data_IF_967240139278
#
_entry.id   IF_967240139278
#
_cell.length_a   1.000
_cell.length_b   1.000
_cell.length_c   1.000
_cell.angle_alpha   90.00
_cell.angle_beta   90.00
_cell.angle_gamma   90.00
#
_symmetry.space_group_name_H-M   'P 1'
#
loop_
_entity.id
_entity.type
_entity.pdbx_description
1 polymer ?
#
# COMPACT_ATOMS: atom_id res chain seq x y z
N UNK A 1 -22.62 16.36 3.96
CA UNK A 1 -22.01 15.21 3.84
C UNK A 1 -20.88 15.82 2.52
N UNK A 2 -20.07 15.51 2.67
CA UNK A 2 -18.65 16.22 1.79
C UNK A 2 -18.39 14.87 0.71
N UNK A 3 -18.65 15.23 -0.85
CA UNK A 3 -18.57 14.09 -2.07
C UNK A 3 -17.38 14.83 -2.33
N UNK A 4 -16.28 13.86 -3.04
CA UNK A 4 -15.05 13.95 -3.63
C UNK A 4 -15.41 12.85 -5.13
N UNK A 5 -14.39 13.01 -5.84
CA UNK A 5 -13.61 11.68 -6.82
C UNK A 5 -12.41 11.71 -6.63
N UNK A 6 -11.94 10.49 -6.97
CA UNK A 6 -10.60 9.83 -6.83
C UNK A 6 -10.39 9.88 -8.45
N UNK A 7 -8.95 10.67 -8.86
CA UNK A 7 -8.78 10.00 -9.67
C UNK A 7 -7.13 10.35 -10.42
N UNK A 8 -7.07 9.43 -11.37
CA UNK A 8 -5.21 9.66 -11.83
C UNK A 8 -4.95 11.11 -12.25
N UNK A 9 -3.62 11.21 -12.34
CA UNK A 9 -3.46 12.46 -13.40
C UNK A 9 -3.44 12.07 -14.92
N UNK A 10 -3.46 11.11 -15.38
CA UNK A 10 -3.75 10.21 -16.54
C UNK A 10 -5.38 10.58 -16.88
N UNK A 11 -6.16 10.72 -16.18
CA UNK A 11 -7.19 10.51 -16.25
C UNK A 11 -7.97 12.47 -17.11
N UNK A 12 -7.19 13.07 -16.46
CA UNK A 12 -6.63 14.60 -16.96
C UNK A 12 -5.84 14.71 -17.71
N UNK A 13 -4.41 14.35 -17.45
CA UNK A 13 -3.69 15.15 -18.96
C UNK A 13 -4.01 14.65 -20.46
N UNK A 14 -4.05 16.10 -20.86
CA UNK A 14 -4.10 15.79 -22.28
C UNK A 14 -5.96 15.65 -22.90
N UNK A 15 -6.68 15.48 -22.14
CA UNK A 15 -7.95 15.54 -21.91
C UNK A 15 -8.69 17.04 -21.28
N UNK A 16 -8.47 18.01 -22.47
CA UNK A 16 -9.22 18.81 -22.17
C UNK A 16 -10.62 19.57 -21.15
N UNK A 17 -11.51 18.38 -21.55
CA UNK A 17 -12.94 18.57 -20.81
C UNK A 17 -13.11 17.80 -19.73
N UNK A 18 -11.65 17.24 -19.36
CA UNK A 18 -11.82 16.29 -17.85
C UNK A 18 -12.14 16.99 -16.76
N UNK A 19 -11.59 18.42 -16.41
CA UNK A 19 -11.87 19.28 -14.87
C UNK A 19 -13.54 19.36 -15.18
N UNK A 20 -13.67 19.94 -16.19
CA UNK A 20 -14.90 20.30 -16.08
C UNK A 20 -16.17 19.39 -16.13
N UNK A 21 -15.93 18.15 -16.70
CA UNK A 21 -16.47 17.27 -16.24
C UNK A 21 -16.77 16.83 -15.06
N UNK A 22 -15.34 16.31 -14.24
CA UNK A 22 -15.33 16.42 -13.09
C UNK A 22 -16.17 17.07 -12.16
N UNK A 23 -15.98 18.78 -12.58
CA UNK A 23 -16.63 19.51 -11.71
C UNK A 23 -18.21 19.58 -12.10
N UNK A 24 -18.76 18.92 -13.36
CA UNK A 24 -19.99 18.73 -13.24
C UNK A 24 -20.65 17.83 -12.63
N UNK A 25 -20.21 16.98 -12.11
CA UNK A 25 -20.38 16.07 -11.01
C UNK A 25 -21.30 16.40 -9.76
N UNK A 26 -20.89 18.12 -9.38
CA UNK A 26 -21.53 18.62 -8.33
C UNK A 26 -20.31 18.07 -7.05
N UNK A 27 -19.39 17.64 -7.36
CA UNK A 27 -17.97 17.35 -6.46
C UNK A 27 -17.28 18.68 -5.56
N UNK A 28 -17.31 19.01 -5.08
CA UNK A 28 -16.02 20.10 -4.41
C UNK A 28 -14.50 20.19 -4.65
N UNK A 29 -14.35 18.63 -4.54
CA UNK A 29 -12.56 18.06 -4.32
C UNK A 29 -12.24 17.07 -5.32
N UNK A 30 -10.92 16.50 -5.43
CA UNK A 30 -10.49 15.45 -5.77
C UNK A 30 -9.54 15.00 -5.20
N UNK A 31 -9.56 13.73 -4.88
CA UNK A 31 -8.23 12.90 -4.37
C UNK A 31 -7.03 12.67 -5.48
N UNK A 32 -6.50 13.45 -6.13
CA UNK A 32 -5.22 13.08 -7.35
C UNK A 32 -4.48 12.28 -6.73
N UNK A 33 -4.16 11.05 -7.31
CA UNK A 33 -2.81 10.24 -6.91
C UNK A 33 -1.70 10.97 -7.31
N UNK A 34 -0.74 10.64 -6.73
CA UNK A 34 0.58 11.48 -6.39
C UNK A 34 1.70 10.25 -6.03
N UNK A 35 1.71 9.50 -5.19
CA UNK A 35 2.43 8.25 -5.35
C UNK A 35 1.15 7.56 -5.21
N UNK A 36 1.72 6.16 -6.35
CA UNK A 36 0.68 5.15 -6.70
C UNK A 36 1.04 3.91 -7.16
N UNK A 37 0.63 2.48 -6.30
CA UNK A 37 0.84 1.36 -7.02
C UNK A 37 0.87 0.51 -8.61
N UNK A 38 1.35 -0.58 -8.95
CA UNK A 38 0.91 -1.03 -10.22
C UNK A 38 -0.20 -0.87 -10.55
N UNK A 39 -0.81 -0.35 -11.36
CA UNK A 39 -2.26 -0.87 -11.85
C UNK A 39 -2.52 -1.09 -13.23
N UNK A 40 -3.74 -1.61 -13.72
CA UNK A 40 -4.10 -1.59 -14.56
C UNK A 40 -5.47 -0.90 -14.33
N UNK A 41 -5.93 0.52 -15.06
CA UNK A 41 -6.46 1.52 -15.08
C UNK A 41 -7.77 1.02 -16.60
N UNK A 42 -8.97 1.66 -16.36
CA UNK A 42 -9.60 1.92 -17.60
C UNK A 42 -10.07 3.61 -17.45
N UNK A 43 -9.99 3.89 -19.03
CA UNK A 43 -10.06 5.73 -19.19
C UNK A 43 -11.14 5.83 -19.99
N UNK A 44 -12.52 5.52 -19.91
CA UNK A 44 -13.41 5.00 -20.78
C UNK A 44 -13.66 6.28 -21.61
N UNK A 45 -13.49 7.64 -20.70
CA UNK A 45 -13.62 9.13 -21.04
C UNK A 45 -12.48 10.05 -21.68
N UNK A 46 -11.71 9.16 -21.85
CA UNK A 46 -10.10 10.12 -22.03
C UNK A 46 -9.90 10.22 -23.88
N UNK A 47 -9.45 10.92 -24.15
CA UNK A 47 -9.27 11.18 -25.86
C UNK A 47 -8.68 10.17 -26.14
N UNK A 48 -7.57 10.52 -25.68
CA UNK A 48 -6.05 9.31 -26.45
C UNK A 48 -5.97 8.06 -25.71
N UNK A 49 -6.45 7.08 -25.18
CA UNK A 49 -6.28 6.34 -24.08
C UNK A 49 -7.53 5.46 -23.43
N UNK A 50 -7.41 4.47 -23.54
CA UNK A 50 -8.86 3.88 -23.23
C UNK A 50 -8.46 2.82 -21.52
N UNK A 51 -7.08 2.20 -21.99
CA UNK A 51 -6.56 1.61 -20.84
C UNK A 51 -5.05 2.20 -20.57
N UNK A 52 -4.45 2.27 -19.26
CA UNK A 52 -3.46 2.58 -18.59
C UNK A 52 -2.92 1.78 -18.08
N UNK A 53 -1.34 1.09 -18.41
CA UNK A 53 -0.70 0.14 -17.59
C UNK A 53 0.06 0.42 -16.64
N UNK A 54 0.27 1.41 -15.38
CA UNK A 54 1.36 1.84 -14.35
C UNK A 54 2.34 0.32 -14.57
N UNK A 55 3.27 0.26 -14.51
CA UNK A 55 4.07 -1.11 -14.11
C UNK A 55 4.64 -1.51 -12.76
N UNK A 56 5.05 -0.07 -11.99
CA UNK A 56 5.52 -0.44 -10.98
C UNK A 56 5.00 1.06 -10.09
N UNK A 57 5.52 0.82 -8.63
CA UNK A 57 4.62 1.96 -7.92
C UNK A 57 5.71 2.95 -7.81
N UNK A 58 5.24 4.16 -8.20
CA UNK A 58 5.91 5.51 -8.93
C UNK A 58 4.90 6.76 -7.83
N UNK A 59 6.03 7.88 -8.11
CA UNK A 59 5.41 9.11 -7.79
C UNK A 59 5.46 9.63 -8.74
N UNK A 60 3.90 10.13 -8.95
CA UNK A 60 3.30 10.66 -10.47
C UNK A 60 4.05 12.42 -10.97
N UNK A 61 5.12 12.68 -9.95
CA UNK A 61 5.83 14.06 -10.20
C UNK A 61 7.18 13.59 -9.98
N UNK A 62 8.36 14.95 -10.12
CA UNK A 62 9.64 14.58 -9.89
C UNK A 62 9.66 14.24 -8.65
N UNK A 63 10.84 13.58 -8.44
CA UNK A 63 11.19 13.20 -6.79
C UNK A 63 11.85 14.55 -6.45
N UNK A 64 11.91 14.81 -4.88
CA UNK A 64 12.77 16.08 -4.70
C UNK A 64 14.47 15.72 -4.12
N UNK A 65 14.92 17.09 -3.92
CA UNK A 65 16.76 16.38 -3.88
C UNK A 65 16.83 15.66 -2.61
N UNK A 66 15.64 15.83 -1.25
CA UNK A 66 15.09 15.01 -0.34
C UNK A 66 16.01 13.43 -0.27
N UNK A 67 15.31 13.22 -1.66
CA UNK A 67 15.97 11.47 -1.84
C UNK A 67 17.44 11.29 -2.77
N UNK A 68 18.24 12.34 -2.85
CA UNK A 68 19.69 12.21 -3.12
C UNK A 68 20.56 11.69 -2.27
N UNK A 69 20.99 10.18 -3.01
CA UNK A 69 21.78 9.28 -2.33
C UNK A 69 21.29 8.29 -1.29
N UNK A 70 19.74 8.49 -1.25
CA UNK A 70 19.25 8.04 -0.38
C UNK A 70 19.15 6.56 -0.76
N UNK A 71 19.64 5.10 0.04
CA UNK A 71 18.94 3.76 -0.62
C UNK A 71 17.38 3.26 -1.19
N UNK A 72 16.76 4.07 -0.06
CA UNK A 72 15.42 3.71 -0.36
C UNK A 72 14.76 5.96 -0.95
N UNK A 73 14.22 5.29 -1.82
CA UNK A 73 13.73 6.38 -2.76
C UNK A 73 12.58 5.88 -3.52
N UNK A 74 11.32 6.77 -4.04
CA UNK A 74 11.03 6.98 -5.01
C UNK A 74 11.24 6.43 -6.43
N UNK A 75 10.50 5.71 -6.98
CA UNK A 75 10.94 5.48 -8.35
C UNK A 75 9.86 6.34 -9.01
N UNK A 76 10.33 7.21 -10.40
CA UNK A 76 9.57 8.47 -10.96
C UNK A 76 8.75 7.06 -11.93
N UNK A 77 7.87 7.67 -12.81
CA UNK A 77 6.65 6.99 -13.26
C UNK A 77 7.42 6.86 -14.60
N UNK A 78 6.75 6.13 -15.45
CA UNK A 78 7.46 6.20 -16.46
C UNK A 78 6.36 6.82 -17.70
N UNK A 79 6.68 6.17 -19.32
CA UNK A 79 5.41 6.72 -20.26
C UNK A 79 4.29 6.81 -20.12
N UNK A 80 3.30 6.24 -18.88
CA UNK A 80 2.43 6.23 -18.57
C UNK A 80 1.88 7.62 -17.63
N UNK A 81 2.69 8.83 -17.23
CA UNK A 81 2.71 9.81 -16.28
C UNK A 81 4.03 10.31 -16.64
N UNK A 82 4.23 10.62 -17.37
CA UNK A 82 5.50 11.82 -18.07
C UNK A 82 5.80 13.01 -17.36
N UNK A 83 6.95 13.36 -16.90
CA UNK A 83 7.16 14.78 -16.22
C UNK A 83 6.58 15.17 -14.63
N UNK A 84 6.03 15.98 -14.80
CA UNK A 84 5.07 16.66 -13.74
C UNK A 84 3.29 16.55 -13.97
N UNK A 85 3.11 14.80 -13.92
CA UNK A 85 1.51 14.51 -14.39
C UNK A 85 0.77 15.29 -13.03
N UNK A 86 1.28 14.86 -12.22
CA UNK A 86 -0.04 15.36 -11.00
C UNK A 86 0.15 16.48 -10.87
N UNK A 87 1.72 17.79 -10.66
CA UNK A 87 1.13 19.10 -10.79
C UNK A 87 0.06 19.45 -12.44
N UNK A 88 0.22 18.79 -13.38
CA UNK A 88 -0.50 19.39 -14.73
C UNK A 88 -1.98 19.02 -14.05
N UNK A 89 -2.25 17.84 -13.64
CA UNK A 89 -3.24 17.65 -13.27
C UNK A 89 -4.05 18.60 -12.13
N UNK A 90 -3.45 18.39 -11.26
CA UNK A 90 -3.88 19.79 -10.02
C UNK A 90 -3.83 20.94 -10.45
N UNK A 91 -3.73 22.04 -11.35
CA UNK A 91 -3.65 23.36 -11.98
C UNK A 91 -4.91 22.87 -12.42
N UNK A 92 -5.15 21.60 -14.44
CA UNK A 92 -6.19 21.98 -14.37
C UNK A 92 -7.51 21.53 -13.75
N UNK A 93 -7.41 21.06 -12.72
CA UNK A 93 -8.48 20.53 -11.96
C UNK A 93 -8.87 22.23 -10.74
N UNK A 94 -7.83 22.25 -10.56
CA UNK A 94 -7.56 23.69 -9.73
C UNK A 94 -8.22 24.91 -10.65
N UNK A 95 -8.15 25.25 -11.45
CA UNK A 95 -8.63 25.89 -12.58
C UNK A 95 -10.43 25.87 -13.06
N UNK A 96 -10.82 24.50 -13.08
CA UNK A 96 -12.59 24.34 -12.75
C UNK A 96 -12.69 24.22 -11.40
N UNK A 97 -12.11 25.19 -10.60
CA UNK A 97 -12.89 25.08 -9.04
C UNK A 97 -12.76 24.01 -8.28
N UNK A 98 -12.15 22.92 -8.16
CA UNK A 98 -11.76 21.94 -7.70
C UNK A 98 -10.99 21.91 -6.37
N UNK A 99 -11.01 21.60 -5.34
CA UNK A 99 -10.00 21.08 -4.22
C UNK A 99 -8.92 20.28 -4.82
N UNK A 100 -8.16 20.51 -4.28
CA UNK A 100 -7.13 18.80 -4.90
C UNK A 100 -6.81 18.37 -3.33
N UNK A 101 -6.65 17.58 -3.29
CA UNK A 101 -5.90 16.38 -2.19
C UNK A 101 -5.03 15.57 -2.86
N UNK A 102 -4.08 14.98 -2.52
CA UNK A 102 -2.70 14.37 -2.55
C UNK A 102 -3.22 13.07 -2.25
N UNK A 103 -3.34 11.81 -2.95
CA UNK A 103 -2.87 10.76 -2.43
C UNK A 103 -2.12 9.80 -2.92
N UNK A 104 -1.93 9.20 -1.68
CA UNK A 104 -0.59 8.44 -1.16
C UNK A 104 -0.32 6.84 -0.86
N UNK A 105 -0.78 5.93 -1.98
CA UNK A 105 0.00 4.42 -1.25
C UNK A 105 1.31 4.55 -0.66
N UNK A 106 1.65 4.08 0.36
CA UNK A 106 2.86 4.11 1.64
C UNK A 106 3.44 2.68 1.49
N UNK A 107 2.99 1.89 2.70
CA UNK A 107 3.12 0.22 2.63
C UNK A 107 2.69 -0.86 1.22
N UNK A 108 2.73 -0.25 0.32
CA UNK A 108 2.44 -1.27 -0.82
C UNK A 108 3.51 -0.80 -1.97
N UNK A 109 4.11 -1.75 -2.07
CA UNK A 109 5.56 -1.44 -3.28
C UNK A 109 6.09 -2.39 -3.20
N UNK A 110 5.89 -3.50 -4.64
CA UNK A 110 6.21 -4.41 -4.57
C UNK A 110 7.90 -4.49 -5.67
N UNK A 111 7.92 -3.28 -6.15
CA UNK A 111 9.20 -2.97 -7.08
C UNK A 111 10.24 -3.08 -5.69
N UNK A 112 9.81 -1.87 -4.51
CA UNK A 112 10.77 -1.30 -3.70
C UNK A 112 10.95 -2.91 -2.92
N UNK A 113 10.61 -3.64 -2.85
CA UNK A 113 10.78 -5.10 -2.16
C UNK A 113 11.65 -6.12 -2.79
N UNK A 114 11.41 -6.09 -4.55
CA UNK A 114 11.84 -6.46 -5.29
C UNK A 114 13.52 -6.37 -5.23
N UNK A 115 13.47 -4.57 -5.41
CA UNK A 115 15.00 -4.31 -5.41
C UNK A 115 15.77 -4.41 -3.77
N UNK A 116 14.93 -4.34 -3.28
CA UNK A 116 15.32 -4.47 -1.23
C UNK A 116 14.87 -5.56 -0.89
N UNK A 117 14.66 -6.65 -0.64
CA UNK A 117 14.09 -7.49 -0.13
C UNK A 117 14.12 -7.95 1.70
N UNK A 118 14.94 -7.39 1.98
CA UNK A 118 14.95 -6.67 3.41
C UNK A 118 14.00 -6.04 3.77
N UNK A 119 13.43 -5.23 3.45
CA UNK A 119 12.11 -4.11 3.69
C UNK A 119 11.07 -4.99 3.60
N UNK A 120 10.55 -6.01 2.97
CA UNK A 120 9.92 -7.11 3.21
C UNK A 120 9.25 -7.25 4.43
N UNK A 121 8.01 -7.59 4.32
CA UNK A 121 7.42 -8.58 5.55
C UNK A 121 7.94 -9.85 4.97
N UNK A 122 8.50 -10.97 6.18
CA UNK A 122 8.66 -12.35 5.82
C UNK A 122 7.86 -13.10 7.04
N UNK A 123 7.05 -13.87 6.66
CA UNK A 123 6.06 -14.64 7.18
C UNK A 123 6.62 -15.67 7.97
N UNK A 124 5.94 -16.72 9.08
CA UNK A 124 6.08 -17.61 9.95
C UNK A 124 7.21 -18.66 9.26
N UNK A 125 6.88 -18.72 8.18
CA UNK A 125 7.85 -19.81 7.29
C UNK A 125 9.05 -18.89 6.59
N UNK A 126 9.23 -17.75 7.01
CA UNK A 126 10.66 -17.22 5.99
C UNK A 126 10.07 -16.90 4.70
N UNK A 127 8.74 -16.67 4.00
CA UNK A 127 8.76 -16.44 2.69
C UNK A 127 8.57 -14.84 2.71
N UNK A 128 8.79 -14.38 1.65
CA UNK A 128 8.74 -12.55 1.71
C UNK A 128 7.67 -11.91 0.95
N UNK A 129 7.08 -11.03 1.25
CA UNK A 129 6.03 -10.37 0.62
C UNK A 129 6.78 -9.25 0.03
N UNK A 130 7.06 -9.28 -1.38
CA UNK A 130 7.66 -8.04 -1.62
C UNK A 130 6.88 -6.86 -1.69
N UNK A 131 5.18 -7.17 -1.97
CA UNK A 131 4.26 -6.07 -2.32
C UNK A 131 4.24 -5.70 -0.88
N UNK A 132 4.45 -5.99 0.45
CA UNK A 132 4.21 -5.23 1.54
C UNK A 132 5.93 -5.24 2.39
N UNK A 133 5.96 -3.87 2.08
CA UNK A 133 7.31 -3.11 3.12
C UNK A 133 6.80 -3.00 4.59
N UNK A 134 7.61 -3.76 5.32
CA UNK A 134 7.27 -3.93 6.61
C UNK A 134 7.59 -2.82 7.56
N UNK A 135 6.84 -1.95 7.83
CA UNK A 135 6.50 -0.64 8.42
C UNK A 135 7.28 -0.30 9.80
N UNK A 136 7.64 -1.51 10.74
CA UNK A 136 8.26 -2.02 11.94
C UNK A 136 9.53 -1.46 11.40
N UNK A 137 10.05 -1.19 10.50
CA UNK A 137 11.66 -1.45 10.19
C UNK A 137 12.04 0.40 10.15
N UNK A 138 13.04 0.51 10.98
CA UNK A 138 13.02 2.06 10.68
C UNK A 138 13.35 2.63 9.29
N UNK A 139 14.53 2.65 8.90
CA UNK A 139 14.68 2.49 7.37
C UNK A 139 13.19 2.56 6.68
N UNK A 140 12.21 1.61 6.86
CA UNK A 140 11.01 1.77 5.74
C UNK A 140 10.20 3.02 6.00
N UNK A 141 10.33 2.82 7.59
CA UNK A 141 9.25 4.02 8.35
C UNK A 141 10.22 5.40 7.73
N UNK A 142 10.82 5.78 7.49
CA UNK A 142 11.65 6.62 7.65
C UNK A 142 11.58 7.44 5.90
N UNK A 143 11.08 6.30 5.15
CA UNK A 143 11.01 6.25 3.59
C UNK A 143 9.43 6.45 3.83
N UNK A 144 8.61 5.91 4.35
CA UNK A 144 7.18 6.04 3.90
C UNK A 144 6.76 7.59 4.75
N UNK A 145 7.40 8.07 6.03
CA UNK A 145 7.10 9.10 6.15
C UNK A 145 7.70 10.08 5.33
N UNK A 146 8.61 9.98 4.63
CA UNK A 146 9.19 11.27 4.03
C UNK A 146 8.27 11.62 2.60
N UNK A 147 8.09 10.72 2.19
CA UNK A 147 6.92 10.21 1.18
C UNK A 147 5.57 10.40 1.07
N UNK A 148 5.23 10.52 2.63
CA UNK A 148 3.38 11.28 3.01
C UNK A 148 3.89 12.68 2.92
N UNK A 149 5.01 12.88 3.75
CA UNK A 149 5.69 14.58 3.70
C UNK A 149 5.29 15.29 2.47
N UNK A 150 6.63 14.89 1.43
CA UNK A 150 6.44 15.22 0.50
C UNK A 150 5.37 15.57 -0.51
N UNK A 151 4.36 14.47 -0.21
CA UNK A 151 3.12 14.53 -1.39
C UNK A 151 2.22 15.48 -0.70
N UNK A 152 2.38 15.56 0.67
CA UNK A 152 1.42 16.61 1.35
C UNK A 152 1.22 17.91 1.00
N UNK A 153 2.54 18.35 0.70
CA UNK A 153 3.16 19.70 0.23
C UNK A 153 3.28 20.36 -1.14
N UNK A 154 2.79 19.02 -1.98
CA UNK A 154 2.73 19.35 -3.13
C UNK A 154 1.71 20.27 -3.65
N UNK A 155 2.49 21.58 -4.55
CA UNK A 155 1.83 22.97 -5.10
C UNK A 155 0.50 22.12 -5.48
N UNK A 156 -0.53 23.18 -4.81
CA UNK A 156 -1.88 22.60 -5.33
C UNK A 156 -2.71 21.87 -4.60
N UNK A 157 -2.19 21.06 -3.86
CA UNK A 157 -2.08 20.31 -2.51
C UNK A 157 -3.42 20.93 -1.43
N UNK A 158 -4.09 20.92 -1.20
CA UNK A 158 -5.40 21.26 -0.04
C UNK A 158 -5.75 20.09 0.83
N UNK A 159 -4.83 19.28 0.92
CA UNK A 159 -5.10 17.96 2.01
C UNK A 159 -4.12 16.54 1.58
N UNK A 160 -4.49 15.67 2.36
CA UNK A 160 -3.95 14.23 1.66
C UNK A 160 -4.68 13.28 2.20
N UNK A 161 -4.73 12.01 1.53
CA UNK A 161 -5.21 10.83 1.41
C UNK A 161 -4.06 9.87 1.77
N UNK A 162 -4.17 8.89 3.00
CA UNK A 162 -2.99 7.93 3.37
C UNK A 162 -3.79 6.58 3.13
N UNK A 163 -3.34 6.04 1.87
CA UNK A 163 -3.43 4.70 1.66
C UNK A 163 -2.28 3.47 2.10
N UNK A 164 -2.80 2.56 2.38
CA UNK A 164 -2.02 1.48 3.07
C UNK A 164 -1.32 1.81 4.22
N UNK A 165 -1.70 2.90 4.83
CA UNK A 165 -0.82 3.23 6.14
C UNK A 165 -0.59 2.43 6.96
N UNK A 166 -0.20 1.52 7.01
CA UNK A 166 0.01 0.21 8.06
C UNK A 166 0.78 -0.85 7.40
N UNK A 167 0.50 -2.08 8.16
CA UNK A 167 0.68 -3.34 8.07
C UNK A 167 -0.44 -3.81 6.76
N UNK A 168 0.82 -4.96 5.89
CA UNK A 168 0.11 -5.22 4.24
C UNK A 168 0.35 -7.10 4.89
N UNK A 169 0.17 -7.84 4.44
CA UNK A 169 0.23 -8.92 4.30
C UNK A 169 0.11 -9.95 3.12
N UNK A 170 -0.36 -11.30 3.39
CA UNK A 170 -1.04 -12.37 2.79
C UNK A 170 -2.28 -12.08 1.72
N UNK A 171 -3.12 -11.50 2.17
CA UNK A 171 -4.54 -11.28 1.73
C UNK A 171 -4.32 -10.08 0.76
N UNK A 172 -3.69 -9.30 0.38
CA UNK A 172 -3.54 -8.47 -0.71
C UNK A 172 -3.59 -9.04 -2.35
N UNK A 173 -3.96 -8.68 -3.16
CA UNK A 173 -4.30 -9.68 -4.22
C UNK A 173 -3.59 -9.35 -5.07
N UNK A 174 -2.69 -10.16 -5.77
CA UNK A 174 -1.54 -10.33 -6.57
C UNK A 174 -2.25 -10.58 -8.39
N UNK A 175 -1.56 -9.75 -9.54
CA UNK A 175 -2.53 -9.16 -10.41
C UNK A 175 -2.61 -10.65 -11.32
N UNK A 176 -2.22 -12.40 -10.73
CA UNK A 176 -2.31 -13.46 -11.33
C UNK A 176 -2.45 -14.21 -9.94
N UNK A 177 -3.17 -14.20 -9.27
CA UNK A 177 -3.30 -14.81 -7.66
C UNK A 177 -3.96 -15.92 -7.51
N UNK A 178 -3.26 -16.92 -7.11
CA UNK A 178 -3.93 -18.73 -7.08
C UNK A 178 -4.27 -18.69 -5.55
N UNK A 179 -4.22 -17.63 -4.67
CA UNK A 179 -4.49 -18.09 -3.17
C UNK A 179 -5.93 -18.44 -2.88
N UNK A 180 -6.98 -18.14 -3.66
CA UNK A 180 -8.13 -19.02 -3.60
C UNK A 180 -8.11 -20.52 -3.82
N UNK A 181 -7.52 -21.44 -4.20
CA UNK A 181 -7.68 -22.72 -3.85
C UNK A 181 -7.45 -23.46 -2.58
N UNK A 182 -7.27 -22.37 -1.78
CA UNK A 182 -6.91 -22.99 -0.22
C UNK A 182 -7.71 -22.18 0.66
N UNK A 183 -8.84 -22.52 1.37
CA UNK A 183 -9.75 -21.15 2.07
C UNK A 183 -9.08 -21.27 3.88
N UNK A 184 -7.92 -20.19 3.49
CA UNK A 184 -7.27 -19.59 5.35
C UNK A 184 -8.25 -18.97 6.45
N UNK A 185 -10.02 -18.88 6.07
CA UNK A 185 -10.46 -17.66 7.35
C UNK A 185 -9.43 -16.81 7.42
N UNK A 186 -10.46 -15.65 8.22
CA UNK A 186 -9.61 -14.52 8.78
C UNK A 186 -8.55 -15.04 9.55
N UNK A 187 -8.45 -16.16 10.63
CA UNK A 187 -7.26 -16.38 11.54
C UNK A 187 -5.90 -16.57 10.72
N UNK A 188 -6.15 -17.62 9.58
CA UNK A 188 -5.40 -18.20 8.94
C UNK A 188 -4.67 -17.11 8.08
N UNK A 189 -5.30 -16.14 7.43
CA UNK A 189 -5.09 -15.27 6.87
C UNK A 189 -4.09 -14.24 7.38
N UNK A 190 -4.48 -13.66 9.10
CA UNK A 190 -3.67 -12.78 10.04
C UNK A 190 -2.48 -13.72 10.15
N UNK A 191 -2.68 -14.94 10.48
CA UNK A 191 -1.50 -15.68 10.99
C UNK A 191 -0.01 -15.93 10.02
N UNK A 192 -0.64 -16.31 8.75
CA UNK A 192 0.05 -15.94 7.37
C UNK A 192 0.70 -14.40 7.19
N UNK A 193 0.10 -13.37 7.66
CA UNK A 193 0.35 -12.26 7.49
C UNK A 193 1.07 -11.62 8.65
N UNK A 194 1.87 -12.26 9.75
CA UNK A 194 2.32 -11.32 10.96
C UNK A 194 3.99 -11.70 10.15
N UNK A 195 5.20 -10.96 10.70
CA UNK A 195 6.46 -10.26 10.07
C UNK A 195 7.03 -10.90 11.49
N UNK A 196 8.03 -11.94 10.97
CA UNK A 196 9.01 -12.18 11.64
C UNK A 196 10.58 -11.51 10.64
N UNK A 197 10.30 -10.20 10.49
CA UNK A 197 11.34 -9.98 9.63
C UNK A 197 12.65 -9.56 11.13
N UNK A 198 13.60 -9.05 11.35
CA UNK A 198 14.61 -8.81 12.36
C UNK A 198 14.11 -7.95 13.29
N UNK A 199 13.16 -6.57 12.88
CA UNK A 199 12.84 -5.51 13.72
C UNK A 199 11.35 -6.07 14.01
N UNK A 200 10.78 -6.78 13.44
CA UNK A 200 9.13 -7.50 14.64
C UNK A 200 10.05 -8.50 15.43
N UNK A 201 10.76 -9.46 14.91
CA UNK A 201 11.36 -10.15 16.31
C UNK A 201 12.02 -9.70 17.08
N UNK A 202 12.53 -8.33 17.33
CA UNK A 202 13.33 -7.60 18.59
C UNK A 202 12.00 -6.69 19.23
N UNK A 203 10.67 -6.39 18.31
CA UNK A 203 9.42 -6.28 18.85
C UNK A 203 8.21 -6.82 19.84
N UNK A 204 8.67 -8.15 19.11
CA UNK A 204 7.95 -9.61 20.03
C UNK A 204 8.97 -9.40 20.99
N UNK A 205 9.83 -9.25 21.00
CA UNK A 205 11.10 -9.35 22.20
C UNK A 205 10.35 -8.29 23.50
N UNK A 206 10.26 -7.12 23.01
CA UNK A 206 10.08 -6.17 23.82
C UNK A 206 8.45 -6.31 24.56
N UNK A 207 7.25 -7.04 24.09
CA UNK A 207 6.17 -7.78 24.77
C UNK A 207 6.56 -8.96 25.09
N UNK A 208 7.66 -9.43 25.54
CA UNK A 208 7.78 -10.40 26.14
C UNK A 208 7.68 -11.84 25.48
N UNK A 209 7.54 -12.02 23.97
CA UNK A 209 7.54 -13.16 23.28
C UNK A 209 8.99 -13.77 22.60
N UNK A 210 8.76 -14.81 22.50
CA UNK A 210 9.91 -15.54 22.11
C UNK A 210 9.56 -15.82 20.29
N UNK A 211 10.19 -14.69 19.49
CA UNK A 211 10.10 -14.69 18.34
C UNK A 211 9.87 -15.95 17.54
N UNK A 212 11.12 -17.21 18.20
CA UNK A 212 11.07 -18.53 16.90
C UNK A 212 9.81 -19.39 17.81
N UNK A 213 10.03 -19.10 19.22
CA UNK A 213 8.60 -20.31 20.35
C UNK A 213 7.13 -19.60 18.72
N UNK A 214 6.83 -18.26 18.94
CA UNK A 214 5.92 -17.53 18.37
C UNK A 214 5.82 -18.20 16.99
N UNK A 215 7.02 -17.79 16.24
CA UNK A 215 6.76 -18.81 14.26
C UNK A 215 6.15 -20.17 14.99
N UNK A 216 6.85 -20.58 15.45
CA UNK A 216 6.32 -22.38 15.16
C UNK A 216 5.37 -22.50 15.83
N UNK A 217 4.35 -21.57 16.92
CA UNK A 217 3.04 -21.81 17.20
C UNK A 217 2.14 -21.52 16.34
N UNK A 218 2.61 -20.57 15.65
CA UNK A 218 1.88 -19.95 14.25
C UNK A 218 1.87 -21.07 13.14
N UNK A 219 3.08 -21.57 12.74
CA UNK A 219 3.15 -23.08 12.19
C UNK A 219 2.39 -24.33 12.43
N UNK A 220 2.31 -24.31 13.72
CA UNK A 220 1.55 -25.80 14.08
C UNK A 220 -0.01 -25.28 14.23
N UNK A 221 -0.15 -23.61 14.32
CA UNK A 221 -1.87 -23.28 14.34
C UNK A 221 -2.33 -23.70 12.50
N UNK A 222 -1.28 -23.12 11.96
CA UNK A 222 -2.43 -23.61 10.21
C UNK A 222 -1.56 -24.78 10.17
N UNK A 223 -1.19 -25.65 10.99
CA UNK A 223 -0.90 -27.09 9.58
C UNK A 223 -2.52 -27.96 9.53
N UNK A 224 -3.12 -27.88 10.40
CA UNK A 224 -4.23 -28.29 10.02
C UNK A 224 -5.24 -27.97 8.40
N UNK A 225 -5.40 -26.64 8.43
CA UNK A 225 -5.25 -26.13 7.06
C UNK A 225 -4.71 -26.62 6.02
N UNK A 226 -3.26 -26.76 6.05
CA UNK A 226 -2.46 -27.49 5.18
C UNK A 226 -3.05 -29.17 4.71
N UNK A 227 -3.88 -29.50 5.68
CA UNK A 227 -4.32 -31.14 5.64
C UNK A 227 -5.86 -31.16 5.24
N UNK A 228 -6.38 -29.73 4.79
CA UNK A 228 -7.93 -29.59 4.54
C UNK A 228 -8.83 -29.69 5.54
N UNK A 229 -8.43 -29.85 7.00
CA UNK A 229 -9.65 -28.67 8.29
C UNK A 229 -9.43 -28.05 7.90
N UNK A 230 -10.97 -27.35 8.18
CA UNK A 230 -11.95 -26.37 8.55
C UNK A 230 -11.16 -25.08 9.67
N UNK A 231 -11.03 -24.15 9.51
CA UNK A 231 -10.10 -23.13 10.41
C UNK A 231 -11.55 -22.81 11.22
N UNK A 232 -11.19 -22.17 12.74
CA UNK A 232 -12.03 -21.26 13.40
C UNK A 232 -11.67 -19.97 12.83
N UNK A 233 -12.82 -19.30 13.01
CA UNK A 233 -13.06 -17.51 12.35
C UNK A 233 -12.36 -16.63 13.23
N UNK A 234 -12.33 -15.33 12.57
CA UNK A 234 -12.00 -14.22 13.21
C UNK A 234 -10.80 -13.68 14.36
N UNK A 235 -10.95 -13.23 14.88
CA UNK A 235 -9.81 -12.99 16.14
C UNK A 235 -10.09 -13.71 16.98
N UNK A 236 -11.52 -14.48 17.59
CA UNK A 236 -11.63 -15.50 18.07
C UNK A 236 -10.97 -16.84 17.97
N UNK A 237 -10.57 -17.37 16.39
CA UNK A 237 -10.17 -18.06 16.12
C UNK A 237 -8.32 -18.43 16.48
N UNK A 238 -7.90 -16.49 16.24
CA UNK A 238 -6.51 -16.21 16.14
C UNK A 238 -6.03 -16.72 17.96
N UNK A 239 -7.18 -16.26 18.44
CA UNK A 239 -6.92 -16.37 20.41
C UNK A 239 -6.49 -17.43 20.54
N UNK A 240 -8.43 -19.14 20.10
CA UNK A 240 -7.85 -20.40 20.06
C UNK A 240 -6.49 -20.85 19.24
N UNK A 241 -5.92 -19.98 18.57
CA UNK A 241 -4.90 -21.10 17.98
C UNK A 241 -3.42 -20.60 18.49
N UNK A 242 -3.37 -19.55 19.38
CA UNK A 242 -2.44 -18.66 19.59
C UNK A 242 -1.88 -18.64 21.31
N UNK A 243 -3.41 -18.66 22.34
CA UNK A 243 -3.67 -18.33 23.40
C UNK A 243 -3.71 -16.68 23.51
N UNK A 244 -4.58 -16.19 24.21
CA UNK A 244 -5.64 -14.50 24.51
C UNK A 244 -3.91 -13.75 24.22
N UNK A 245 -3.46 -14.10 25.89
CA UNK A 245 -2.53 -13.12 25.73
C UNK A 245 -1.08 -13.00 24.63
N UNK A 246 -0.49 -14.14 24.20
CA UNK A 246 0.27 -14.29 22.41
C UNK A 246 -0.45 -13.42 21.34
N UNK A 247 -1.54 -13.92 21.32
CA UNK A 247 -2.67 -13.20 20.39
C UNK A 247 -2.76 -11.67 20.29
N UNK A 248 -2.64 -10.91 21.86
CA UNK A 248 -2.37 -10.10 22.04
C UNK A 248 -1.81 -9.25 21.96
N UNK A 249 -0.25 -9.87 22.56
CA UNK A 249 0.83 -9.01 21.77
C UNK A 249 1.44 -9.04 20.59
N UNK A 250 0.56 -10.01 19.72
CA UNK A 250 0.71 -9.56 18.25
C UNK A 250 0.58 -8.58 17.44
N UNK A 251 -0.31 -7.95 18.09
CA UNK A 251 -1.35 -6.47 18.20
C UNK A 251 -0.18 -5.63 18.42
N UNK A 252 0.82 -5.59 19.84
CA UNK A 252 1.37 -4.46 20.32
C UNK A 252 2.62 -4.06 19.70
N UNK A 253 3.10 -4.55 18.52
CA UNK A 253 4.15 -4.12 18.02
C UNK A 253 3.95 -4.14 16.47
#
# INVERSE_FOLDING_TARGET
MRAGAFLYPWDVVGDPGAAARTAALGVRSVTLAAAYHSTRALTPRHPRHRVVTAGHAAVLYPPGDRWRGRALHPYPAGDWAPGDAYGEAADALAAAGLDVHSWVVLAHNSRLGADHPDTSVVNAYGDRYPWAPCVAQPATRAYLVDLAAEAAVRPGAHGTELESLGWYGLAHPHAHDKTAGVALGEAGQYLMSLCFCPSCRTGYGEHGLDADRLAHTVRAALAPVWRGAPEPEGWTGVAELLGEETAWATRAW
#
